data_IF_450239080890
#
_entry.id   IF_450239080890
#
_cell.length_a   1.000
_cell.length_b   1.000
_cell.length_c   1.000
_cell.angle_alpha   90.00
_cell.angle_beta   90.00
_cell.angle_gamma   90.00
#
_symmetry.space_group_name_H-M   'P 1'
#
loop_
_entity.id
_entity.type
_entity.pdbx_description
1 polymer ?
#
# COMPACT_ATOMS: atom_id res chain seq x y z
N UNK A 1 8.85 -18.23 -18.79
CA UNK A 1 8.35 -19.17 -18.14
C UNK A 1 9.28 -18.57 -16.52
N UNK A 2 8.31 -18.16 -16.10
CA UNK A 2 8.50 -17.34 -14.13
C UNK A 2 8.85 -18.75 -13.40
N UNK A 3 9.82 -18.35 -12.86
CA UNK A 3 10.31 -19.19 -11.65
C UNK A 3 9.96 -18.18 -10.58
N UNK A 4 8.47 -18.42 -9.80
CA UNK A 4 8.61 -18.00 -8.71
C UNK A 4 8.54 -17.16 -7.91
N UNK A 5 7.84 -16.47 -8.58
CA UNK A 5 7.62 -15.34 -7.28
C UNK A 5 7.25 -15.40 -6.18
N UNK A 6 7.40 -16.25 -4.99
CA UNK A 6 7.00 -16.56 -3.90
C UNK A 6 6.20 -15.66 -2.73
N UNK A 7 5.94 -14.88 -3.58
CA UNK A 7 5.16 -13.97 -2.89
C UNK A 7 3.72 -13.68 -3.37
N UNK A 8 2.81 -14.16 -2.15
CA UNK A 8 1.29 -13.90 -2.06
C UNK A 8 0.90 -13.32 -1.63
N UNK A 9 0.09 -12.09 -2.36
CA UNK A 9 -0.89 -10.93 -1.36
C UNK A 9 -2.07 -11.15 -0.86
N UNK A 10 -2.25 -11.14 0.48
CA UNK A 10 -3.56 -10.93 0.50
C UNK A 10 -3.87 -9.53 0.17
N UNK A 11 -5.42 -9.40 -0.21
CA UNK A 11 -5.84 -8.02 0.12
C UNK A 11 -5.89 -6.99 1.15
N UNK A 12 -6.50 -6.07 1.45
CA UNK A 12 -6.47 -4.95 2.27
C UNK A 12 -7.04 -5.34 3.41
N UNK A 13 -8.01 -6.10 3.68
CA UNK A 13 -8.35 -6.99 4.97
C UNK A 13 -7.00 -8.27 5.23
N UNK A 14 -6.80 -8.36 4.40
CA UNK A 14 -5.89 -9.33 4.68
C UNK A 14 -4.57 -8.37 5.20
N UNK A 15 -3.93 -7.42 4.91
CA UNK A 15 -2.89 -6.67 5.04
C UNK A 15 -3.07 -6.19 6.55
N UNK A 16 -4.49 -5.57 6.58
CA UNK A 16 -5.05 -5.58 8.18
C UNK A 16 -5.07 -6.54 9.40
N UNK A 17 -4.85 -7.42 9.18
CA UNK A 17 -5.23 -8.31 9.98
C UNK A 17 -4.48 -9.61 10.21
N UNK A 18 -3.76 -9.52 8.94
CA UNK A 18 -2.56 -10.41 9.42
C UNK A 18 -1.05 -9.64 8.63
N UNK A 19 -0.62 -9.28 7.70
CA UNK A 19 0.02 -8.97 7.60
C UNK A 19 0.93 -7.63 8.30
N UNK A 20 0.02 -6.62 8.47
CA UNK A 20 0.41 -5.49 9.13
C UNK A 20 1.03 -5.94 10.57
N UNK A 21 0.27 -6.86 11.48
CA UNK A 21 -0.12 -6.92 12.96
C UNK A 21 1.42 -7.99 13.03
N UNK A 22 1.92 -8.77 12.04
CA UNK A 22 2.48 -9.67 11.60
C UNK A 22 4.00 -9.35 11.46
N UNK A 23 3.65 -7.96 10.61
CA UNK A 23 5.49 -7.38 10.17
C UNK A 23 5.54 -6.20 11.50
N UNK A 24 4.55 -5.99 11.97
CA UNK A 24 4.57 -4.91 13.26
C UNK A 24 5.44 -5.80 14.88
N UNK A 25 4.74 -7.20 15.05
CA UNK A 25 4.94 -7.80 15.88
C UNK A 25 6.55 -8.25 15.56
N UNK A 26 7.30 -8.32 14.06
CA UNK A 26 8.59 -8.83 13.72
C UNK A 26 9.75 -7.47 13.73
N UNK A 27 9.03 -6.74 13.21
CA UNK A 27 10.37 -5.01 12.60
C UNK A 27 9.58 -4.15 13.17
N UNK A 28 8.25 -3.97 14.18
CA UNK A 28 8.06 -2.71 14.26
C UNK A 28 9.01 -2.46 15.78
N UNK A 29 8.77 -0.91 16.52
CA UNK A 29 9.31 -0.51 17.90
C UNK A 29 8.92 -0.98 18.94
N UNK A 30 9.15 -2.06 19.36
CA UNK A 30 9.22 -2.63 20.91
C UNK A 30 9.75 -1.71 21.71
N UNK A 31 8.66 -1.38 22.79
CA UNK A 31 9.58 -0.50 23.87
C UNK A 31 10.87 -0.95 24.64
N UNK A 32 10.70 -1.82 24.89
CA UNK A 32 11.51 -2.55 25.76
C UNK A 32 12.70 -3.18 25.17
N UNK A 33 13.24 -3.32 24.05
CA UNK A 33 13.95 -4.13 23.03
C UNK A 33 14.94 -3.36 21.91
N UNK A 34 15.78 -2.48 21.61
CA UNK A 34 15.92 -2.48 20.81
C UNK A 34 16.93 -3.60 19.77
N UNK A 35 16.33 -4.75 19.37
CA UNK A 35 16.79 -5.82 18.63
C UNK A 35 17.75 -4.88 17.69
N UNK A 36 18.80 -4.94 17.23
CA UNK A 36 19.62 -4.53 16.63
C UNK A 36 19.13 -5.67 14.60
N UNK A 37 18.59 -6.63 14.84
CA UNK A 37 17.73 -7.19 13.89
C UNK A 37 16.73 -6.19 13.57
N UNK A 38 15.71 -5.52 14.37
CA UNK A 38 14.82 -5.33 13.69
C UNK A 38 15.31 -3.68 13.00
N UNK A 39 16.47 -3.07 13.56
CA UNK A 39 17.35 -1.64 12.89
C UNK A 39 17.64 -1.82 11.74
N UNK A 40 18.14 -3.44 11.58
CA UNK A 40 18.65 -3.56 10.56
C UNK A 40 17.58 -4.00 9.10
N UNK A 41 16.00 -4.36 9.28
CA UNK A 41 15.09 -4.91 8.66
C UNK A 41 14.84 -3.11 7.87
N UNK A 42 14.00 -2.60 9.39
CA UNK A 42 14.05 -0.74 9.36
C UNK A 42 14.35 0.14 8.44
N UNK A 43 16.12 0.15 8.67
CA UNK A 43 16.98 0.58 7.21
C UNK A 43 16.58 -0.22 5.83
N UNK A 44 16.56 -1.12 6.22
CA UNK A 44 16.20 -2.07 4.70
C UNK A 44 15.13 -1.27 3.82
N UNK A 45 14.27 -1.63 4.48
CA UNK A 45 13.31 -0.88 4.22
C UNK A 45 12.75 0.46 4.05
N UNK A 46 13.88 1.08 4.82
CA UNK A 46 14.03 3.15 4.26
C UNK A 46 15.11 2.93 3.02
N UNK A 47 15.76 2.21 3.16
CA UNK A 47 16.24 2.42 1.74
C UNK A 47 15.62 2.01 0.55
N UNK A 48 14.94 0.98 0.59
CA UNK A 48 13.87 0.93 -0.84
C UNK A 48 12.76 1.62 -0.72
N UNK A 49 12.05 2.06 0.56
CA UNK A 49 11.15 3.22 -0.05
C UNK A 49 11.97 4.44 -0.63
N UNK A 50 12.94 4.97 -0.01
CA UNK A 50 13.25 6.32 -0.63
C UNK A 50 14.09 5.96 -1.73
N UNK A 51 14.18 5.14 -2.27
CA UNK A 51 15.56 4.80 -3.63
C UNK A 51 14.85 4.00 -4.44
N UNK A 52 13.95 2.94 -4.38
CA UNK A 52 13.05 2.33 -5.56
C UNK A 52 13.96 0.87 -5.42
N UNK A 53 13.63 0.34 -6.46
CA UNK A 53 14.59 -1.15 -6.55
C UNK A 53 16.34 -1.01 -6.60
N UNK A 54 16.59 -2.00 -5.75
CA UNK A 54 18.11 -1.91 -5.44
C UNK A 54 18.37 -3.54 -5.67
N UNK A 55 19.83 -3.85 -5.55
CA UNK A 55 20.42 -4.94 -5.30
C UNK A 55 20.53 -5.07 -3.34
N UNK A 56 21.04 -6.06 -2.95
CA UNK A 56 21.84 -5.86 -1.53
C UNK A 56 23.22 -4.80 -1.70
N UNK A 57 23.29 -5.13 -2.61
CA UNK A 57 24.76 -4.27 -2.77
C UNK A 57 24.74 -2.59 -2.90
N UNK A 58 24.03 -2.69 -3.76
CA UNK A 58 23.39 -0.84 -3.60
C UNK A 58 23.04 -0.91 -2.56
N UNK A 59 21.84 -1.52 -1.98
CA UNK A 59 21.91 -0.97 -0.26
C UNK A 59 22.54 -0.69 0.62
N UNK A 60 23.76 -1.82 0.37
CA UNK A 60 24.80 -1.59 1.70
C UNK A 60 25.91 -0.28 1.09
N UNK A 61 25.77 -0.51 -0.15
CA UNK A 61 26.70 1.16 -0.72
C UNK A 61 26.10 2.54 -0.12
N UNK A 62 24.71 2.54 -0.31
CA UNK A 62 23.61 3.86 0.09
C UNK A 62 24.19 3.90 1.38
N UNK A 63 24.10 2.88 2.66
CA UNK A 63 24.35 3.15 3.96
C UNK A 63 25.69 3.01 4.27
N UNK A 64 26.87 2.68 3.60
CA UNK A 64 28.24 2.54 3.75
C UNK A 64 29.24 3.05 3.04
N UNK A 65 28.98 4.30 1.78
CA UNK A 65 29.40 4.85 0.47
C UNK A 65 31.15 4.57 0.43
N UNK A 66 31.60 5.18 1.39
CA UNK A 66 33.06 5.40 1.50
C UNK A 66 34.07 3.90 2.13
N UNK A 67 33.50 2.67 2.40
CA UNK A 67 33.47 1.46 2.94
C UNK A 67 33.11 0.64 2.55
N UNK A 68 34.40 -0.07 1.69
CA UNK A 68 34.03 -1.30 0.81
C UNK A 68 33.96 -2.42 1.60
N UNK A 69 34.42 -2.42 2.73
CA UNK A 69 34.90 -3.57 3.29
C UNK A 69 33.52 -3.81 4.38
N UNK A 70 32.57 -2.68 4.75
CA UNK A 70 31.53 -3.29 5.48
C UNK A 70 30.95 -3.58 4.16
N UNK A 71 30.84 -2.69 3.27
CA UNK A 71 29.65 -2.99 2.23
C UNK A 71 29.80 -4.61 1.82
N UNK A 72 30.83 -5.40 1.91
CA UNK A 72 30.87 -6.51 1.61
C UNK A 72 30.11 -7.40 2.78
N UNK A 73 30.40 -7.02 4.00
CA UNK A 73 29.89 -7.52 5.42
C UNK A 73 28.57 -7.71 5.21
N UNK A 74 27.91 -6.47 4.95
CA UNK A 74 26.56 -5.73 5.25
C UNK A 74 25.87 -6.36 4.06
N UNK A 75 26.15 -6.84 2.70
CA UNK A 75 25.63 -7.06 1.66
C UNK A 75 24.86 -8.59 2.12
N UNK A 76 25.97 -9.23 2.53
CA UNK A 76 25.60 -10.50 3.35
C UNK A 76 24.34 -10.83 4.14
N UNK A 77 24.97 -10.11 5.08
CA UNK A 77 23.71 -9.18 6.20
C UNK A 77 22.33 -9.50 5.33
N UNK A 78 22.66 -8.18 4.81
CA UNK A 78 20.88 -7.84 3.50
C UNK A 78 20.09 -9.07 3.10
N UNK A 79 20.85 -9.69 2.22
CA UNK A 79 20.53 -10.91 1.36
C UNK A 79 19.89 -12.08 2.44
N UNK A 80 20.83 -11.98 3.69
CA UNK A 80 19.74 -13.07 4.84
C UNK A 80 18.43 -12.51 5.25
N UNK A 81 18.30 -11.00 6.05
CA UNK A 81 17.19 -10.58 5.59
C UNK A 81 15.76 -10.24 4.77
N UNK A 82 16.28 -10.35 3.35
CA UNK A 82 15.67 -10.01 2.61
C UNK A 82 15.04 -11.52 2.12
N UNK A 83 16.17 -12.44 2.32
CA UNK A 83 15.23 -13.91 1.69
C UNK A 83 15.29 -14.67 2.77
N UNK A 84 15.86 -14.41 3.90
CA UNK A 84 15.07 -15.36 4.98
C UNK A 84 16.82 -16.62 4.89
N UNK A 85 16.73 -17.77 5.85
CA UNK A 85 17.68 -18.19 6.41
C UNK A 85 17.34 -19.63 6.88
N UNK A 86 17.86 -20.56 6.66
CA UNK A 86 18.00 -21.65 7.43
C UNK A 86 18.79 -21.83 8.54
N UNK A 87 18.80 -21.92 9.88
CA UNK A 87 20.24 -21.96 10.79
C UNK A 87 19.53 -23.62 11.87
N UNK A 88 20.51 -24.29 12.00
CA UNK A 88 20.35 -25.72 12.35
C UNK A 88 18.84 -26.34 12.49
N UNK A 89 18.34 -26.45 11.16
CA UNK A 89 16.91 -26.97 11.20
C UNK A 89 16.01 -26.35 11.16
N UNK A 90 16.17 -24.34 12.10
CA UNK A 90 15.35 -23.32 12.26
C UNK A 90 15.13 -22.51 11.08
N UNK A 91 13.90 -22.82 10.27
CA UNK A 91 13.62 -21.31 9.20
C UNK A 91 13.50 -20.22 9.87
N UNK A 92 14.10 -19.14 9.49
CA UNK A 92 14.16 -17.55 10.21
C UNK A 92 13.28 -16.99 8.65
N UNK A 93 11.99 -16.23 8.28
CA UNK A 93 11.20 -16.03 7.51
C UNK A 93 12.04 -14.46 6.85
N UNK A 94 12.31 -14.29 5.61
CA UNK A 94 12.48 -12.88 5.47
C UNK A 94 11.74 -12.15 4.73
N UNK A 95 11.94 -10.90 4.51
CA UNK A 95 10.73 -9.78 4.31
C UNK A 95 10.07 -10.30 2.80
N UNK A 96 11.02 -11.12 2.23
CA UNK A 96 10.14 -11.73 0.60
C UNK A 96 8.97 -12.76 1.13
N UNK A 97 9.43 -13.71 1.89
CA UNK A 97 8.00 -14.56 2.70
C UNK A 97 7.18 -13.66 3.56
N UNK A 98 7.16 -12.37 4.04
CA UNK A 98 6.00 -11.64 4.89
C UNK A 98 5.82 -10.77 3.74
N UNK A 99 6.24 -10.87 2.76
CA UNK A 99 5.48 -10.03 1.13
C UNK A 99 5.61 -8.69 1.56
N UNK A 100 6.58 -8.61 2.29
CA UNK A 100 6.93 -7.02 2.50
C UNK A 100 8.03 -6.19 1.40
N UNK A 101 8.47 -7.55 0.28
CA UNK A 101 9.29 -6.96 -0.66
C UNK A 101 9.02 -7.71 -1.66
N UNK A 102 9.33 -7.47 -2.97
CA UNK A 102 9.29 -8.73 -4.40
C UNK A 102 11.01 -8.19 -4.69
N UNK A 103 11.07 -9.39 -5.53
CA UNK A 103 12.67 -9.39 -6.62
C UNK A 103 11.84 -8.44 -7.65
N UNK A 104 12.52 -8.23 -8.23
CA UNK A 104 12.27 -6.93 -9.16
C UNK A 104 13.16 -6.90 -10.31
N UNK A 105 13.74 -8.49 -10.96
CA UNK A 105 14.11 -8.60 -11.93
C UNK A 105 16.01 -8.83 -11.55
N UNK A 106 16.98 -8.61 -12.35
CA UNK A 106 17.99 -9.22 -12.16
C UNK A 106 19.33 -8.15 -12.70
N UNK A 107 20.39 -8.35 -12.16
CA UNK A 107 21.28 -7.63 -12.73
C UNK A 107 22.55 -8.82 -12.80
N UNK A 108 22.27 -8.46 -14.63
CA UNK A 108 23.26 -9.60 -15.45
C UNK A 108 25.14 -9.13 -15.38
N UNK A 109 25.56 -8.48 -14.33
CA UNK A 109 26.82 -8.10 -13.83
C UNK A 109 27.36 -9.03 -13.72
N UNK A 110 28.70 -10.05 -13.62
CA UNK A 110 29.41 -10.78 -12.40
C UNK A 110 29.31 -10.56 -11.33
N UNK A 111 29.01 -11.41 -10.38
CA UNK A 111 28.06 -12.47 -11.10
C UNK A 111 26.24 -11.77 -10.29
N UNK A 112 25.88 -12.71 -11.11
CA UNK A 112 24.30 -11.96 -11.45
C UNK A 112 23.72 -12.03 -9.82
N UNK A 113 22.65 -10.91 -9.79
CA UNK A 113 22.27 -10.39 -8.41
C UNK A 113 21.03 -10.21 -8.75
N UNK A 114 20.24 -10.61 -7.82
CA UNK A 114 18.79 -10.11 -7.58
C UNK A 114 18.24 -8.88 -6.90
N UNK A 115 17.83 -8.10 -7.77
CA UNK A 115 16.73 -6.55 -7.64
C UNK A 115 15.50 -6.85 -6.82
N UNK A 116 15.60 -6.09 -6.00
CA UNK A 116 14.64 -6.01 -4.75
C UNK A 116 13.70 -4.61 -4.45
N UNK A 117 12.51 -4.55 -4.11
CA UNK A 117 11.90 -3.24 -3.78
C UNK A 117 10.18 -3.75 -3.31
N UNK A 118 9.98 -2.28 -2.14
CA UNK A 118 8.95 -2.76 -1.81
C UNK A 118 7.79 -3.63 -2.73
N UNK A 119 7.09 -4.38 -2.06
CA UNK A 119 5.42 -4.75 -2.58
C UNK A 119 4.43 -3.58 -2.28
N UNK A 120 3.22 -3.32 -2.88
CA UNK A 120 2.49 -2.75 -2.38
C UNK A 120 1.89 -3.00 -0.58
N UNK A 121 2.34 -3.58 -0.25
CA UNK A 121 2.21 -4.10 1.66
C UNK A 121 3.34 -3.50 2.26
N UNK A 122 4.35 -3.74 1.18
CA UNK A 122 5.38 -3.04 2.24
C UNK A 122 5.79 -1.67 1.97
N UNK A 123 5.48 -0.68 1.01
CA UNK A 123 4.77 0.97 1.03
C UNK A 123 4.36 0.87 1.99
N UNK A 124 3.19 -0.11 2.14
CA UNK A 124 1.99 0.82 3.63
C UNK A 124 2.61 0.20 4.32
N UNK A 125 3.58 -0.51 4.73
CA UNK A 125 4.10 -0.72 6.14
C UNK A 125 5.02 0.46 6.38
N UNK A 126 5.59 1.14 5.29
CA UNK A 126 6.72 1.77 5.62
C UNK A 126 5.75 3.03 6.03
N UNK A 127 4.86 3.41 5.25
CA UNK A 127 4.03 4.51 5.98
C UNK A 127 3.52 4.42 6.51
N UNK A 128 3.26 3.79 7.58
CA UNK A 128 2.94 3.52 8.85
C UNK A 128 3.79 3.34 9.99
N UNK A 129 5.15 3.04 9.72
CA UNK A 129 6.09 2.56 10.84
C UNK A 129 7.55 3.28 10.90
N UNK A 130 7.83 3.88 9.47
CA UNK A 130 8.83 5.14 9.48
C UNK A 130 9.22 6.15 9.34
N UNK A 131 8.11 6.56 10.63
CA UNK A 131 7.31 8.22 10.62
C UNK A 131 7.76 8.92 9.65
N UNK A 132 7.53 8.48 8.40
CA UNK A 132 7.91 9.73 7.06
C UNK A 132 7.48 10.46 7.04
N UNK A 133 8.14 11.82 6.96
CA UNK A 133 7.60 13.01 6.39
C UNK A 133 7.57 13.45 4.71
N UNK A 134 6.35 14.46 4.72
CA UNK A 134 5.98 14.68 3.03
C UNK A 134 7.02 14.53 2.08
N UNK A 135 8.68 15.09 2.56
CA UNK A 135 9.37 14.94 1.28
C UNK A 135 9.67 13.64 0.98
N UNK A 136 9.23 12.94 2.35
CA UNK A 136 9.80 11.56 1.71
C UNK A 136 8.70 10.04 1.43
N UNK A 137 7.32 10.83 1.42
CA UNK A 137 6.11 10.53 1.01
C UNK A 137 6.10 10.51 -0.54
N UNK A 138 6.68 12.03 -0.86
CA UNK A 138 6.96 12.19 -2.49
C UNK A 138 7.72 11.24 -3.11
N UNK A 139 9.23 11.49 -2.59
CA UNK A 139 10.10 10.25 -3.02
C UNK A 139 9.25 8.88 -2.99
N UNK A 140 8.38 8.48 -2.10
CA UNK A 140 8.13 7.09 -2.59
C UNK A 140 7.09 6.88 -3.51
N UNK A 141 6.46 8.06 -3.70
CA UNK A 141 5.77 8.19 -5.19
C UNK A 141 6.31 7.61 -6.19
N UNK A 142 7.53 9.39 -6.32
CA UNK A 142 8.09 8.38 -7.14
C UNK A 142 8.57 7.29 -7.87
N UNK A 143 9.20 6.77 -7.00
CA UNK A 143 9.61 5.56 -6.65
C UNK A 143 8.69 4.49 -7.34
N UNK A 144 7.27 4.46 -6.57
CA UNK A 144 6.69 3.65 -6.89
C UNK A 144 5.54 3.97 -7.79
N UNK A 145 5.47 5.01 -8.66
CA UNK A 145 4.76 5.52 -9.77
C UNK A 145 3.69 4.61 -10.65
N UNK A 146 4.99 3.07 -10.94
CA UNK A 146 4.58 2.46 -11.59
C UNK A 146 4.17 1.14 -11.45
N UNK A 147 4.49 0.74 -9.96
CA UNK A 147 3.78 -0.19 -9.26
C UNK A 147 2.17 0.32 -8.48
N UNK A 148 1.68 1.92 -8.36
CA UNK A 148 0.43 1.93 -7.86
C UNK A 148 0.39 3.50 -8.69
N UNK A 149 0.15 2.92 -9.86
CA UNK A 149 -0.14 3.93 -10.89
C UNK A 149 -1.57 5.46 -11.14
N UNK A 150 -2.91 4.99 -10.10
CA UNK A 150 -3.43 5.37 -10.13
C UNK A 150 -3.26 6.62 -9.17
N UNK A 151 -2.81 6.11 -7.73
CA UNK A 151 -2.29 6.98 -7.14
C UNK A 151 -1.14 8.16 -7.25
N UNK A 152 0.52 7.11 -6.95
CA UNK A 152 1.28 7.52 -7.06
C UNK A 152 1.82 7.77 -8.24
N UNK A 153 1.54 7.48 -9.73
CA UNK A 153 2.05 7.61 -11.18
C UNK A 153 0.85 9.42 -11.56
N UNK A 154 -0.09 9.30 -10.28
CA UNK A 154 -0.82 10.73 -10.63
C UNK A 154 -0.60 11.55 -9.36
N UNK A 155 0.54 11.65 -8.73
CA UNK A 155 0.91 11.74 -7.18
C UNK A 155 0.57 13.27 -7.38
N UNK A 156 1.83 14.28 -8.18
CA UNK A 156 1.90 15.64 -8.01
C UNK A 156 0.50 16.29 -8.76
N UNK A 157 -0.05 15.86 -9.58
CA UNK A 157 -1.59 15.89 -10.04
C UNK A 157 -2.86 15.87 -9.17
N UNK A 158 -2.81 14.83 -7.99
CA UNK A 158 -3.83 14.93 -7.15
C UNK A 158 -3.07 15.59 -6.33
N UNK A 159 -1.97 16.06 -5.77
CA UNK A 159 -1.57 17.04 -4.60
C UNK A 159 -1.55 17.95 -4.84
N UNK A 160 -1.53 18.86 -6.46
CA UNK A 160 -2.05 19.85 -6.81
C UNK A 160 -4.11 20.07 -6.62
N UNK A 161 -4.45 19.27 -6.58
CA UNK A 161 -5.85 19.19 -6.63
C UNK A 161 -6.47 18.99 -5.05
N UNK A 162 -6.04 18.26 -4.65
CA UNK A 162 -6.13 17.54 -3.25
C UNK A 162 -5.07 18.58 -1.69
N UNK A 163 -4.29 19.05 -1.91
CA UNK A 163 -3.43 20.07 -1.30
C UNK A 163 -2.64 18.11 -0.76
N UNK A 164 -2.88 18.34 0.74
CA UNK A 164 -2.09 17.63 1.99
C UNK A 164 -3.20 16.72 1.86
N UNK A 165 -4.62 16.38 1.48
CA UNK A 165 -5.38 15.20 1.45
C UNK A 165 -4.64 13.95 0.95
N UNK A 166 -4.01 14.65 -0.08
CA UNK A 166 -2.90 13.09 -0.95
C UNK A 166 -2.24 11.99 0.29
N UNK A 167 -1.51 12.65 1.30
CA UNK A 167 -0.92 11.94 2.62
C UNK A 167 -1.93 11.18 3.15
N UNK A 168 -3.37 10.77 2.92
CA UNK A 168 -3.89 10.59 3.73
C UNK A 168 -4.11 8.86 3.79
N UNK A 169 -3.25 8.52 2.62
CA UNK A 169 -3.15 7.02 2.51
C UNK A 169 -2.30 6.75 3.08
N UNK A 170 -1.70 7.61 4.24
CA UNK A 170 -1.16 7.11 6.03
C UNK A 170 -2.17 6.56 6.31
N UNK A 171 -3.67 6.35 6.44
CA UNK A 171 -4.82 5.98 6.96
C UNK A 171 -5.38 4.73 7.02
N UNK A 172 -5.20 4.46 4.80
CA UNK A 172 -4.99 3.16 5.20
C UNK A 172 -3.98 2.78 5.43
N UNK A 173 -2.53 2.96 5.07
CA UNK A 173 -1.37 2.20 5.96
C UNK A 173 -1.70 2.06 7.02
N UNK A 174 -2.36 2.28 8.35
CA UNK A 174 -2.94 1.94 9.28
C UNK A 174 -3.26 1.09 9.69
N UNK A 175 -3.96 0.48 8.99
CA UNK A 175 -5.14 -0.53 8.81
C UNK A 175 -6.24 -0.27 9.02
N UNK A 176 -6.50 1.45 8.73
CA UNK A 176 -8.13 2.16 8.74
C UNK A 176 -8.82 2.02 7.81
N UNK A 177 -9.98 1.04 7.18
CA UNK A 177 -10.54 1.11 5.80
C UNK A 177 -11.41 1.81 5.93
N UNK A 178 -12.40 1.87 7.10
CA UNK A 178 -13.21 2.79 7.04
C UNK A 178 -14.78 2.49 6.85
N UNK A 179 -15.01 0.92 7.28
CA UNK A 179 -15.75 0.18 7.47
C UNK A 179 -16.84 0.00 8.16
N UNK A 180 -16.99 1.45 9.03
CA UNK A 180 -17.76 1.89 9.97
C UNK A 180 -18.83 2.90 9.31
N UNK A 181 -20.29 2.65 9.03
CA UNK A 181 -21.19 3.22 8.57
C UNK A 181 -21.32 4.89 9.07
N UNK A 182 -20.97 4.18 10.49
CA UNK A 182 -21.32 5.97 11.57
C UNK A 182 -20.32 6.94 11.12
N UNK A 183 -19.14 6.42 10.30
CA UNK A 183 -18.31 7.25 10.09
C UNK A 183 -18.91 8.39 9.16
N UNK A 184 -20.22 8.23 8.28
CA UNK A 184 -21.08 9.22 7.38
C UNK A 184 -22.22 9.42 8.04
N UNK A 185 -22.30 10.82 8.13
CA UNK A 185 -22.93 11.56 9.19
C UNK A 185 -23.95 11.91 7.99
N UNK A 186 -23.68 12.40 6.77
CA UNK A 186 -24.61 12.47 6.01
C UNK A 186 -25.10 11.73 4.68
N UNK A 187 -26.09 11.20 5.03
CA UNK A 187 -26.89 10.06 3.73
C UNK A 187 -26.95 10.08 2.38
N UNK A 188 -26.72 11.63 2.06
CA UNK A 188 -26.41 11.69 0.45
C UNK A 188 -25.02 11.61 0.12
N UNK A 189 -24.01 10.77 0.87
CA UNK A 189 -22.15 10.54 0.74
C UNK A 189 -22.82 9.14 0.40
N UNK A 190 -21.75 8.78 -1.09
CA UNK A 190 -22.18 7.36 -1.20
C UNK A 190 -20.98 6.37 -0.74
N UNK A 191 -19.83 7.20 -0.06
CA UNK A 191 -18.64 7.05 0.52
C UNK A 191 -19.07 5.38 1.22
N UNK A 192 -19.76 5.49 2.20
CA UNK A 192 -19.74 4.19 2.90
C UNK A 192 -20.15 2.89 2.39
N UNK A 193 -21.35 3.01 1.35
CA UNK A 193 -21.84 2.21 0.02
C UNK A 193 -20.54 2.18 -0.62
N UNK A 194 -19.71 2.67 -0.88
CA UNK A 194 -18.20 2.99 -2.05
C UNK A 194 -17.52 1.62 -1.19
N UNK A 195 -17.40 2.27 -0.11
CA UNK A 195 -15.89 1.71 0.90
C UNK A 195 -16.87 -0.14 1.19
N UNK A 196 -17.97 -0.41 1.13
CA UNK A 196 -18.32 -1.66 1.92
C UNK A 196 -18.41 -2.48 0.21
N UNK A 197 -18.67 -1.74 -0.71
CA UNK A 197 -18.59 -2.47 -2.00
C UNK A 197 -16.56 -3.48 -2.38
N UNK A 198 -16.13 -2.13 -2.33
CA UNK A 198 -14.50 -2.39 -2.37
C UNK A 198 -14.75 -3.52 -1.78
N UNK A 199 -14.56 -4.13 -0.34
CA UNK A 199 -14.47 -5.08 0.51
C UNK A 199 -15.12 -6.28 -0.47
N UNK A 200 -16.18 -6.20 -0.70
CA UNK A 200 -17.69 -7.11 -1.52
C UNK A 200 -16.64 -7.86 -2.66
N UNK A 201 -16.25 -6.63 -3.34
CA UNK A 201 -15.36 -6.59 -4.77
C UNK A 201 -14.43 -7.63 -5.06
N UNK A 202 -13.16 -7.63 -3.81
CA UNK A 202 -11.71 -7.88 -3.40
C UNK A 202 -12.33 -9.37 -2.45
N UNK A 203 -13.24 -9.81 -1.99
CA UNK A 203 -13.70 -10.47 -0.99
C UNK A 203 -12.63 -11.89 -1.38
N UNK A 204 -13.58 -12.20 -2.44
CA UNK A 204 -12.03 -13.90 -2.87
C UNK A 204 -10.84 -13.87 -3.08
N UNK A 205 -10.72 -12.52 -2.83
CA UNK A 205 -8.67 -12.12 -2.94
C UNK A 205 -8.28 -12.52 -1.71
N UNK A 206 -8.45 -12.92 -0.44
CA UNK A 206 -8.37 -12.33 1.01
C UNK A 206 -6.80 -13.08 0.83
N UNK A 207 -7.18 -14.27 0.12
CA UNK A 207 -5.71 -15.28 0.75
C UNK A 207 -4.47 -14.90 -0.43
N UNK A 208 -5.18 -14.43 -1.65
CA UNK A 208 -4.30 -14.30 -2.65
C UNK A 208 -4.80 -13.03 -3.77
N UNK A 209 -4.01 -11.83 -4.35
CA UNK A 209 -4.38 -10.81 -5.11
C UNK A 209 -3.24 -10.54 -5.78
N UNK A 210 -3.58 -10.81 -7.57
CA UNK A 210 -1.94 -10.42 -7.67
C UNK A 210 -1.75 -8.45 -7.73
N UNK A 211 -0.89 -8.45 -7.78
CA UNK A 211 -0.22 -6.96 -7.93
C UNK A 211 -1.34 -5.65 -8.14
N UNK A 212 -1.49 -6.29 -9.64
CA UNK A 212 -2.22 -5.15 -9.82
C UNK A 212 -3.59 -5.21 -9.57
N UNK A 213 -4.44 -6.09 -8.90
CA UNK A 213 -5.54 -6.14 -8.50
C UNK A 213 -5.82 -5.29 -6.85
N UNK A 214 -4.27 -5.94 -6.29
CA UNK A 214 -4.17 -5.08 -5.11
C UNK A 214 -3.93 -3.50 -5.27
N UNK A 215 -3.21 -3.30 -6.00
CA UNK A 215 -3.11 -1.44 -6.48
C UNK A 215 -3.98 -0.68 -6.68
N UNK A 216 -5.14 -1.66 -7.94
CA UNK A 216 -6.43 -1.35 -8.17
C UNK A 216 -7.39 -1.19 -7.12
N UNK A 217 -7.59 -2.00 -5.98
CA UNK A 217 -8.09 -2.07 -4.68
C UNK A 217 -7.17 -0.79 -3.81
N UNK A 218 -6.16 -0.49 -3.48
CA UNK A 218 -5.65 0.89 -3.07
C UNK A 218 -6.05 1.89 -3.42
N UNK A 219 -6.17 2.05 -5.00
CA UNK A 219 -6.61 2.94 -5.74
C UNK A 219 -8.19 3.52 -5.59
N UNK A 220 -8.87 2.62 -5.81
CA UNK A 220 -10.31 2.55 -5.38
C UNK A 220 -10.88 3.46 -3.86
N UNK A 221 -9.92 2.84 -3.24
CA UNK A 221 -10.23 3.09 -1.86
C UNK A 221 -9.55 4.12 -1.14
N UNK A 222 -8.42 4.88 -2.19
CA UNK A 222 -7.83 6.19 -2.04
C UNK A 222 -8.94 6.83 -2.35
N UNK A 223 -9.64 7.28 -4.28
CA UNK A 223 -10.80 7.83 -4.35
C UNK A 223 -11.52 7.90 -3.72
N UNK A 224 -11.82 6.92 -2.85
CA UNK A 224 -13.06 6.88 -2.49
C UNK A 224 -13.18 7.32 -1.01
N UNK A 225 -12.12 7.40 -0.40
CA UNK A 225 -11.82 8.34 0.81
C UNK A 225 -11.66 9.82 0.77
N UNK A 226 -11.66 10.65 -0.68
CA UNK A 226 -11.67 11.61 -0.94
C UNK A 226 -13.34 12.21 -0.63
N UNK A 227 -14.04 11.14 -0.46
CA UNK A 227 -15.39 11.44 -0.49
C UNK A 227 -15.47 12.03 1.08
N UNK A 228 -14.67 11.25 2.16
CA UNK A 228 -14.50 11.14 3.14
C UNK A 228 -14.59 13.00 4.01
N UNK A 229 -15.68 13.53 4.68
CA UNK A 229 -16.22 14.43 4.76
C UNK A 229 -15.55 15.16 6.49
N UNK A 230 -14.30 15.53 6.77
CA UNK A 230 -13.98 15.71 8.30
C UNK A 230 -14.24 17.46 8.87
N UNK A 231 -15.43 16.82 9.41
CA UNK A 231 -16.59 18.18 9.72
C UNK A 231 -15.25 19.44 10.57
N UNK A 232 -14.04 18.87 10.34
CA UNK A 232 -13.10 20.16 11.56
C UNK A 232 -12.75 21.11 10.78
N UNK A 233 -12.94 21.29 10.25
CA UNK A 233 -12.19 22.82 8.98
C UNK A 233 -13.29 23.60 8.37
N UNK A 234 -14.30 24.71 8.95
CA UNK A 234 -14.72 26.09 8.72
C UNK A 234 -16.24 26.26 8.05
N UNK A 235 -16.74 27.37 8.87
CA UNK A 235 -17.99 27.63 8.51
C UNK A 235 -17.78 28.27 6.99
N UNK A 236 -16.69 27.99 5.87
CA UNK A 236 -16.59 28.78 5.04
C UNK A 236 -16.83 28.24 3.75
N UNK A 237 -18.04 28.08 2.64
CA UNK A 237 -18.33 27.74 1.26
C UNK A 237 -17.04 26.84 0.36
N UNK A 238 -16.70 25.73 1.08
CA UNK A 238 -15.85 24.61 0.81
C UNK A 238 -16.82 24.00 -0.44
N UNK A 239 -16.69 23.44 -1.07
CA UNK A 239 -17.05 22.37 -2.21
C UNK A 239 -16.90 21.66 -1.09
N UNK A 240 -18.39 20.96 -1.54
CA UNK A 240 -18.79 19.22 -0.76
C UNK A 240 -17.28 18.20 -1.01
N UNK A 241 -16.90 17.09 -0.40
CA UNK A 241 -16.27 16.56 -0.77
C UNK A 241 -16.52 15.86 -2.45
N UNK A 242 -17.84 15.69 -2.69
CA UNK A 242 -18.30 14.83 -4.14
C UNK A 242 -18.18 15.82 -4.98
N UNK A 243 -18.21 17.29 -4.84
CA UNK A 243 -17.69 18.42 -5.88
C UNK A 243 -15.92 18.37 -6.02
N UNK A 244 -15.33 17.93 -5.34
CA UNK A 244 -14.15 17.80 -4.81
C UNK A 244 -13.16 16.56 -5.75
N UNK A 245 -14.32 15.95 -5.47
CA UNK A 245 -13.93 14.38 -6.31
C UNK A 245 -13.78 14.96 -7.99
N UNK A 246 -15.62 15.12 -8.11
CA UNK A 246 -15.90 15.15 -9.34
C UNK A 246 -14.56 16.04 -10.16
N UNK A 247 -14.21 17.72 -10.09
CA UNK A 247 -12.65 18.14 -10.10
C UNK A 247 -11.92 17.13 -10.68
N UNK A 248 -11.58 16.36 -9.96
CA UNK A 248 -10.49 15.84 -10.17
C UNK A 248 -10.70 14.48 -11.22
N UNK A 249 -12.17 14.29 -11.26
CA UNK A 249 -12.66 13.46 -12.60
C UNK A 249 -12.87 14.21 -13.62
N UNK A 250 -12.96 15.21 -13.43
CA UNK A 250 -13.47 16.24 -14.95
C UNK A 250 -11.94 16.49 -15.67
N UNK A 251 -10.50 16.45 -14.76
CA UNK A 251 -9.43 17.12 -15.93
C UNK A 251 -8.76 15.58 -15.96
N UNK A 252 -9.45 14.58 -15.69
CA UNK A 252 -9.01 13.29 -16.18
C UNK A 252 -9.59 12.07 -16.72
N UNK A 253 -9.97 12.30 -18.01
CA UNK A 253 -10.83 11.25 -18.61
C UNK A 253 -10.56 9.83 -18.73
N UNK A 254 -9.68 9.65 -18.54
CA UNK A 254 -9.16 8.40 -18.41
C UNK A 254 -9.70 7.70 -16.91
N UNK A 255 -9.08 8.59 -15.57
CA UNK A 255 -9.47 8.30 -14.37
C UNK A 255 -10.92 8.62 -14.37
N UNK A 256 -11.29 9.40 -14.80
CA UNK A 256 -13.51 9.66 -14.32
C UNK A 256 -14.09 8.37 -15.22
N UNK A 257 -13.25 7.76 -16.40
CA UNK A 257 -13.98 6.66 -17.10
C UNK A 257 -13.52 4.91 -15.88
N UNK A 258 -12.50 5.21 -15.69
CA UNK A 258 -12.37 4.13 -14.45
C UNK A 258 -12.91 4.40 -13.33
N UNK A 259 -13.10 5.50 -12.89
CA UNK A 259 -13.82 5.40 -11.41
C UNK A 259 -15.41 5.34 -11.81
N UNK A 260 -16.33 6.18 -12.71
CA UNK A 260 -17.18 5.91 -12.89
C UNK A 260 -17.95 4.82 -13.41
N UNK A 261 -17.03 3.83 -13.98
CA UNK A 261 -17.37 2.54 -14.10
C UNK A 261 -17.05 1.57 -12.79
N UNK A 262 -16.24 1.98 -11.72
CA UNK A 262 -16.33 1.17 -10.16
C UNK A 262 -17.88 1.76 -9.83
N UNK A 263 -18.07 3.01 -9.63
CA UNK A 263 -19.33 3.60 -9.32
C UNK A 263 -20.54 3.26 -9.53
N UNK A 264 -20.68 2.80 -11.29
CA UNK A 264 -21.49 1.99 -11.84
C UNK A 264 -22.11 0.70 -11.12
N UNK A 265 -20.48 -0.37 -11.26
CA UNK A 265 -20.92 -1.77 -10.67
C UNK A 265 -21.60 -1.89 -9.49
N UNK A 266 -21.22 -0.56 -8.50
CA UNK A 266 -21.73 -0.67 -7.37
C UNK A 266 -23.30 -0.36 -7.19
N UNK A 267 -23.80 0.80 -7.97
CA UNK A 267 -25.17 0.85 -8.05
C UNK A 267 -25.78 -0.61 -8.71
N UNK A 268 -25.16 -0.90 -9.40
CA UNK A 268 -26.09 -2.61 -9.90
C UNK A 268 -26.14 -3.57 -8.91
N UNK A 269 -24.96 -3.72 -8.41
CA UNK A 269 -24.79 -4.77 -7.14
C UNK A 269 -25.51 -4.37 -5.92
N UNK A 270 -25.68 -3.18 -5.21
CA UNK A 270 -26.88 -2.81 -4.60
C UNK A 270 -28.51 -2.78 -5.23
N UNK A 271 -28.65 -2.39 -6.17
CA UNK A 271 -29.75 -2.63 -6.86
C UNK A 271 -30.17 -4.33 -6.96
N UNK A 272 -29.25 -5.43 -7.10
CA UNK A 272 -29.58 -6.46 -7.64
C UNK A 272 -29.59 -7.03 -5.65
N UNK A 273 -29.06 -6.55 -4.83
CA UNK A 273 -29.21 -7.16 -3.61
C UNK A 273 -30.35 -6.57 -3.11
N UNK A 274 -30.95 -5.13 -3.25
CA UNK A 274 -32.51 -5.03 -2.89
C UNK A 274 -33.01 -6.01 -3.45
N UNK A 275 -33.32 -5.85 -4.88
CA UNK A 275 -34.26 -6.86 -5.39
C UNK A 275 -34.10 -8.41 -5.25
N UNK A 276 -33.20 -8.93 -4.32
CA UNK A 276 -33.44 -10.23 -3.95
C UNK A 276 -33.80 -10.10 -2.40
N UNK A 277 -33.55 -9.03 -1.65
CA UNK A 277 -34.36 -8.88 -0.11
C UNK A 277 -35.91 -9.33 -0.65
N UNK A 278 -36.43 -8.37 -1.47
CA UNK A 278 -37.90 -7.99 -1.70
C UNK A 278 -38.53 -9.11 -1.98
N UNK A 279 -37.37 -10.12 -2.81
CA UNK A 279 -37.97 -11.79 -3.83
C UNK A 279 -37.94 -12.47 -2.42
N UNK A 280 -37.17 -12.23 -1.37
CA UNK A 280 -37.25 -13.38 0.04
C UNK A 280 -38.40 -13.60 0.46
N UNK A 281 -39.44 -12.83 0.65
CA UNK A 281 -40.62 -12.90 1.27
C UNK A 281 -40.62 -12.27 2.83
N UNK A 282 -39.44 -11.55 2.93
CA UNK A 282 -39.13 -11.19 4.40
C UNK A 282 -39.65 -9.30 4.57
N UNK A 283 -40.12 -9.07 3.52
CA UNK A 283 -40.25 -7.70 2.94
C UNK A 283 -41.86 -7.54 2.18
#
# INVERSE_FOLDING_TARGET
>A
MDVGQGTHYGNLLSYKYYMRPTAQKMYGHSPNTKIKHHENVQKILQILALNGTCTTWEMAKIRFPNDNDKVRTKEKEFRRLLVGRIDRGKHSSGMLELGLVVKDGKVYRHPVSDKYRLSLHGILYCLDVLNLNKNDIDKISEKYADVLPKVFGKWDYLKSATEDQVYTIQILARGLLLDNPEIVKNKTNPMYELMSFIHTKFRKNFESISERDLAEQISLWFYTYLLYDTELKSKARSLTSVKKLQRILDQDDSLSRWYLKFVKDADRYYAKRADTIKKSGLL
#
